data_IF_636423007124
#
_entry.id   IF_636423007124
#
_cell.length_a   1.000
_cell.length_b   1.000
_cell.length_c   1.000
_cell.angle_alpha   90.00
_cell.angle_beta   90.00
_cell.angle_gamma   90.00
#
_symmetry.space_group_name_H-M   'P 1'
#
loop_
_entity.id
_entity.type
_entity.pdbx_description
1 polymer ?
#
# COMPACT_ATOMS: atom_id res chain seq x y z
N UNK A 1 -12.38 22.04 41.26
CA UNK A 1 -11.00 22.75 40.85
C UNK A 1 -9.96 21.50 40.57
N UNK A 2 -9.54 22.03 39.16
CA UNK A 2 -8.46 20.90 38.16
C UNK A 2 -8.45 19.27 37.96
N UNK A 3 -9.25 19.19 36.87
CA UNK A 3 -9.17 17.72 36.20
C UNK A 3 -7.54 17.55 35.97
N UNK A 4 -6.69 16.23 36.50
CA UNK A 4 -5.78 16.04 35.96
C UNK A 4 -5.93 15.10 34.88
N UNK A 5 -6.31 15.61 33.58
CA UNK A 5 -6.53 14.99 32.05
C UNK A 5 -5.19 13.91 31.98
N UNK A 6 -5.54 12.92 32.33
CA UNK A 6 -5.23 11.90 31.54
C UNK A 6 -4.93 11.69 30.01
N UNK A 7 -3.48 12.38 29.77
CA UNK A 7 -3.54 12.73 28.17
C UNK A 7 -3.85 11.25 27.54
N UNK A 8 -4.95 11.11 26.67
CA UNK A 8 -5.15 10.08 26.22
C UNK A 8 -4.05 10.12 25.00
N UNK A 9 -2.85 10.43 24.88
CA UNK A 9 -1.58 9.89 23.73
C UNK A 9 -1.85 9.38 22.72
N UNK A 10 -3.09 8.48 22.45
CA UNK A 10 -3.17 7.43 21.54
C UNK A 10 -4.33 7.45 20.72
N UNK A 11 -3.96 8.34 19.90
CA UNK A 11 -4.80 9.27 19.18
C UNK A 11 -4.32 9.50 17.53
N UNK A 12 -3.78 8.08 16.80
CA UNK A 12 -4.25 8.54 15.33
C UNK A 12 -3.08 7.12 14.91
N UNK A 13 -2.98 5.79 15.47
CA UNK A 13 -2.02 4.75 14.77
C UNK A 13 -2.89 3.97 13.78
N UNK A 14 -3.69 4.54 12.98
CA UNK A 14 -5.07 4.53 11.65
C UNK A 14 -3.70 5.01 10.96
N UNK A 15 -3.68 4.07 10.22
CA UNK A 15 -2.46 3.99 8.59
C UNK A 15 -3.46 3.97 7.66
N UNK A 16 -2.88 4.51 6.73
CA UNK A 16 -3.63 3.88 5.00
C UNK A 16 -2.77 2.94 4.18
N UNK A 17 -2.80 1.64 4.63
CA UNK A 17 -2.19 0.91 3.48
C UNK A 17 -2.48 0.69 2.25
N UNK A 18 -1.75 0.74 1.02
CA UNK A 18 -2.28 0.29 -0.26
C UNK A 18 -2.01 -1.39 -0.38
N UNK A 19 -2.57 -1.78 -1.00
CA UNK A 19 -2.76 -3.33 -0.76
C UNK A 19 -2.75 -3.66 -2.00
N UNK A 20 -1.74 -4.72 -2.24
CA UNK A 20 -2.17 -5.42 -3.52
C UNK A 20 -2.09 -6.96 -3.64
N UNK A 21 -3.05 -7.06 -4.19
CA UNK A 21 -3.59 -8.86 -4.17
C UNK A 21 -3.13 -9.26 -5.53
N UNK A 22 -2.78 -10.19 -5.54
CA UNK A 22 -1.68 -11.34 -6.66
C UNK A 22 -1.87 -12.24 -6.51
N UNK A 23 -2.74 -13.34 -7.40
CA UNK A 23 -3.27 -14.69 -7.73
C UNK A 23 -3.80 -14.93 -5.90
N UNK A 24 -4.64 -14.34 -5.46
CA UNK A 24 -5.23 -14.64 -4.26
C UNK A 24 -4.33 -14.47 -2.98
N UNK A 25 -3.30 -13.58 -3.00
CA UNK A 25 -2.27 -13.26 -2.09
C UNK A 25 -2.42 -12.11 -1.84
N UNK A 26 -2.38 -11.04 -0.65
CA UNK A 26 -3.01 -9.96 -0.23
C UNK A 26 -1.76 -9.52 0.54
N UNK A 27 -1.19 -8.26 -0.37
CA UNK A 27 0.60 -8.11 0.58
C UNK A 27 0.18 -6.69 0.77
N UNK A 28 0.85 -5.66 1.39
CA UNK A 28 0.73 -4.21 2.08
C UNK A 28 2.25 -4.60 0.79
N UNK A 29 1.52 -3.00 -0.26
CA UNK A 29 2.69 -2.68 -0.77
C UNK A 29 3.32 -1.38 -0.14
N UNK A 30 2.59 -0.40 0.29
CA UNK A 30 3.12 0.80 1.11
C UNK A 30 1.64 1.16 1.97
N UNK A 31 2.44 1.80 2.77
CA UNK A 31 1.74 2.57 4.10
C UNK A 31 1.56 4.56 4.04
N UNK A 32 0.81 4.70 4.17
CA UNK A 32 0.41 6.44 4.78
C UNK A 32 -0.27 6.84 5.28
N UNK A 33 0.22 8.05 6.23
CA UNK A 33 -0.04 8.63 7.54
C UNK A 33 -1.69 8.56 7.18
N UNK A 34 -1.94 9.66 5.55
CA UNK A 34 -2.77 10.23 5.63
C UNK A 34 -4.04 10.02 4.03
N UNK A 35 -4.96 9.47 3.82
CA UNK A 35 -5.71 8.50 3.04
C UNK A 35 -5.47 9.58 1.53
N UNK A 36 -5.43 10.38 2.01
CA UNK A 36 -5.49 11.22 -0.08
C UNK A 36 -3.95 10.72 -0.30
N UNK A 37 -2.78 10.57 0.90
CA UNK A 37 -1.57 9.95 -0.42
C UNK A 37 -1.74 8.45 -0.50
N UNK A 38 -2.17 7.64 0.08
CA UNK A 38 -2.34 6.31 -0.12
C UNK A 38 -3.42 6.23 -1.48
N UNK A 39 -3.86 6.85 -1.73
CA UNK A 39 -5.26 6.60 -2.92
C UNK A 39 -3.93 7.67 -3.87
N UNK A 40 -3.15 8.84 -3.90
CA UNK A 40 -2.25 8.74 -4.92
C UNK A 40 -1.43 7.64 -5.17
N UNK A 41 -1.09 7.10 -4.55
CA UNK A 41 0.06 6.09 -4.79
C UNK A 41 -1.20 4.81 -5.27
N UNK A 42 -1.81 4.66 -5.04
CA UNK A 42 -2.95 3.30 -5.35
C UNK A 42 -2.94 3.69 -7.27
N UNK A 43 -3.88 4.72 -7.06
CA UNK A 43 -3.77 5.12 -8.54
C UNK A 43 -2.80 5.24 -9.51
N UNK A 44 -1.51 5.78 -8.58
CA UNK A 44 -0.02 5.39 -9.44
C UNK A 44 0.33 3.77 -9.97
N UNK A 45 0.01 3.12 -9.10
CA UNK A 45 0.48 1.85 -9.30
C UNK A 45 -0.62 1.21 -9.98
N UNK A 46 -2.19 1.38 -9.95
CA UNK A 46 -3.07 1.00 -10.92
C UNK A 46 -2.57 1.90 -12.34
N UNK A 47 -1.99 2.83 -12.57
CA UNK A 47 -1.79 3.40 -13.74
C UNK A 47 -0.53 2.68 -14.69
N UNK A 48 0.87 1.88 -13.94
CA UNK A 48 1.77 1.18 -13.70
C UNK A 48 1.27 -0.24 -14.36
N UNK A 49 0.11 -0.80 -13.77
CA UNK A 49 -0.32 -2.07 -14.05
C UNK A 49 -1.07 -2.30 -15.67
N UNK A 50 -1.72 -0.72 -15.22
CA UNK A 50 -2.31 -0.98 -17.14
C UNK A 50 -1.10 -0.67 -18.38
N UNK A 51 -0.45 0.30 -18.03
CA UNK A 51 0.57 0.23 -18.74
C UNK A 51 1.46 -1.22 -18.96
N UNK A 52 1.96 -1.95 -17.98
CA UNK A 52 2.56 -3.26 -17.97
C UNK A 52 1.70 -4.46 -18.43
N UNK A 53 0.56 -4.17 -18.36
CA UNK A 53 -0.78 -4.92 -18.63
C UNK A 53 -0.20 -6.07 -19.63
N UNK A 54 0.19 -5.64 -20.91
CA UNK A 54 0.41 -6.58 -21.99
C UNK A 54 1.37 -7.62 -21.45
N UNK A 55 2.98 -7.02 -20.77
CA UNK A 55 3.57 -7.60 -20.57
C UNK A 55 3.43 -8.83 -19.38
N UNK A 56 2.71 -8.14 -18.51
CA UNK A 56 2.38 -9.26 -17.43
C UNK A 56 1.70 -10.56 -17.90
N UNK A 57 0.87 -10.14 -18.98
CA UNK A 57 -0.45 -11.86 -19.86
C UNK A 57 0.87 -12.08 -20.43
N UNK A 58 1.88 -11.47 -21.72
CA UNK A 58 2.94 -12.47 -22.32
C UNK A 58 3.66 -13.49 -21.11
N UNK A 59 3.89 -12.77 -20.72
CA UNK A 59 5.17 -13.90 -19.22
C UNK A 59 3.97 -14.40 -18.28
N UNK A 60 2.62 -14.63 -18.75
CA UNK A 60 1.97 -15.39 -17.55
C UNK A 60 1.86 -15.33 -16.22
N UNK A 61 2.33 -14.07 -16.32
CA UNK A 61 2.05 -13.24 -14.31
C UNK A 61 0.94 -12.78 -14.08
N UNK A 62 0.27 -13.06 -13.06
CA UNK A 62 -1.01 -12.67 -12.34
C UNK A 62 -0.75 -10.87 -12.47
N UNK A 63 -1.88 -10.46 -12.52
CA UNK A 63 -2.11 -8.93 -12.48
C UNK A 63 -2.64 -8.20 -11.25
N UNK A 64 -1.74 -7.44 -10.54
CA UNK A 64 -1.66 -7.25 -9.09
C UNK A 64 -3.05 -6.48 -9.41
N UNK A 65 -3.91 -6.44 -8.25
CA UNK A 65 -5.18 -5.31 -8.62
C UNK A 65 -4.67 -4.56 -6.72
N UNK A 66 -4.90 -3.53 -6.54
CA UNK A 66 -4.23 -2.22 -6.06
C UNK A 66 -5.55 -1.74 -5.09
N UNK A 67 -5.58 -1.92 -3.83
CA UNK A 67 -6.88 -1.09 -3.23
C UNK A 67 -5.97 -0.48 -1.86
N UNK A 68 -6.81 0.16 -1.09
CA UNK A 68 -6.37 1.16 -0.09
C UNK A 68 -7.47 0.88 1.12
N UNK A 69 -6.51 0.56 2.16
CA UNK A 69 -7.37 -0.22 3.54
C UNK A 69 -6.81 0.62 4.96
N UNK A 70 -7.52 1.05 5.62
CA UNK A 70 -7.23 1.27 7.05
C UNK A 70 -6.70 0.08 7.50
N UNK A 71 -5.36 0.57 8.39
CA UNK A 71 -4.67 -0.15 8.93
C UNK A 71 -4.12 0.22 10.25
N UNK A 72 -3.92 -0.98 11.26
CA UNK A 72 -3.47 -0.36 12.88
C UNK A 72 -1.27 -0.77 12.08
N UNK A 73 -1.11 0.22 12.97
CA UNK A 73 0.47 0.01 13.20
C UNK A 73 0.80 -0.79 13.53
N UNK A 74 0.27 -1.76 14.38
CA UNK A 74 0.17 -2.99 15.03
C UNK A 74 0.15 -4.35 14.46
N UNK A 75 -0.66 -3.97 13.26
CA UNK A 75 -1.35 -5.18 12.29
C UNK A 75 0.01 -5.05 11.02
N UNK A 76 0.53 -4.19 11.42
CA UNK A 76 1.65 -4.57 10.19
C UNK A 76 2.35 -5.71 10.62
N UNK A 77 3.54 -6.12 9.59
CA UNK A 77 3.93 -7.91 9.87
C UNK A 77 5.28 -6.67 10.14
N UNK A 78 6.14 -7.59 11.58
CA UNK A 78 7.18 -7.25 11.57
C UNK A 78 8.51 -7.09 10.86
N UNK A 79 8.55 -7.99 9.86
CA UNK A 79 9.55 -7.47 8.63
C UNK A 79 9.02 -6.81 7.35
N UNK A 80 8.16 -6.14 7.73
CA UNK A 80 7.05 -5.65 6.31
C UNK A 80 8.56 -4.51 5.57
N UNK A 81 8.32 -4.56 4.20
CA UNK A 81 9.15 -3.91 3.45
C UNK A 81 8.21 -3.19 2.39
N UNK A 82 8.35 -2.36 1.53
CA UNK A 82 7.39 -1.19 1.05
C UNK A 82 7.79 -2.28 -0.09
N UNK A 83 7.41 -2.76 -1.75
CA UNK A 83 6.76 -3.37 -2.24
C UNK A 83 7.07 -2.43 -3.44
N UNK A 84 8.23 -2.44 -4.31
CA UNK A 84 8.74 -1.72 -5.26
C UNK A 84 7.94 -1.93 -6.08
N UNK A 85 7.53 -0.06 -6.93
CA UNK A 85 6.77 -0.59 -7.95
C UNK A 85 7.23 -1.16 -8.92
N UNK A 86 6.06 -1.50 -9.90
CA UNK A 86 6.04 -2.45 -10.73
C UNK A 86 7.12 -1.81 -12.10
N UNK A 87 7.03 -0.53 -12.36
CA UNK A 87 7.94 -0.33 -13.16
C UNK A 87 9.66 -0.58 -12.37
N UNK A 88 9.74 -1.02 -11.31
CA UNK A 88 11.35 -0.98 -10.60
C UNK A 88 11.35 -2.44 -10.73
N UNK A 89 10.46 -3.74 -10.93
CA UNK A 89 10.72 -5.07 -11.22
C UNK A 89 10.62 -5.06 -12.50
N UNK A 90 10.43 -4.87 -13.45
CA UNK A 90 10.73 -5.03 -15.30
C UNK A 90 11.23 -4.10 -15.86
N UNK A 91 11.96 -3.09 -14.88
CA UNK A 91 13.52 -2.34 -15.51
C UNK A 91 13.20 -0.89 -16.31
N UNK A 92 12.11 -0.17 -16.38
CA UNK A 92 12.02 1.04 -17.19
C UNK A 92 12.26 2.05 -15.58
N UNK A 93 13.23 2.84 -15.64
CA UNK A 93 13.55 3.57 -14.92
C UNK A 93 12.75 5.10 -15.75
N UNK A 94 12.43 6.04 -14.56
CA UNK A 94 11.71 7.15 -15.22
C UNK A 94 12.09 8.25 -16.41
#
# INVERSE_FOLDING_TARGET
MSSVEILHRATDDTLWAVVATVAKTDRIAEVYRTRAAALADCAWRLQQVRDYEHLLRRNKQPVPHYSVAPIRRADLPRRWRPLPALGFLCGSPA
#
